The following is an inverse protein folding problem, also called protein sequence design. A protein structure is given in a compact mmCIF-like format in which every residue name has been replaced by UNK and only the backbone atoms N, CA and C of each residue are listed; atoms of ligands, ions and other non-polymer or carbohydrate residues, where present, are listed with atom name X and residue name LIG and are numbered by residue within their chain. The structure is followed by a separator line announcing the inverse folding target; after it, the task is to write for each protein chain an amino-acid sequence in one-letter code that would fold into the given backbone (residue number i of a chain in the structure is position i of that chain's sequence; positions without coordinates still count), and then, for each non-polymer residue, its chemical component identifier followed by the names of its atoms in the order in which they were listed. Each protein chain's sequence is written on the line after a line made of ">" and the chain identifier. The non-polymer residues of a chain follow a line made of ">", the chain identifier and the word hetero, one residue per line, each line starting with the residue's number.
data_IF_783041217992
#
_entry.id   IF_783041217992
#
_cell.length_a   1.000
_cell.length_b   1.000
_cell.length_c   1.000
_cell.angle_alpha   90.00
_cell.angle_beta   90.00
_cell.angle_gamma   90.00
#
_symmetry.space_group_name_H-M   'P 1'
#
loop_
_entity.id
_entity.type
_entity.pdbx_description
1 polymer ?
#
# COMPACT_ATOMS: atom_id res chain seq x y z
N UNK A 1 -27.13 3.45 -5.53
CA UNK A 1 -26.82 2.46 -4.74
C UNK A 1 -25.41 2.30 -3.82
N UNK A 2 -24.58 3.43 -4.32
CA UNK A 2 -23.16 2.81 -3.66
C UNK A 2 -23.03 4.24 -2.58
N UNK A 3 -24.79 5.05 -2.84
CA UNK A 3 -24.33 6.10 -1.57
C UNK A 3 -25.52 5.85 -0.35
N UNK A 4 -25.75 3.97 -0.16
CA UNK A 4 -27.09 3.36 0.71
C UNK A 4 -25.84 2.85 1.47
N UNK A 5 -26.78 3.21 3.05
CA UNK A 5 -26.05 2.18 4.09
C UNK A 5 -26.21 0.73 3.70
N UNK A 6 -25.76 -0.02 4.57
CA UNK A 6 -25.73 -0.88 4.44
C UNK A 6 -26.90 -2.11 4.87
N UNK A 7 -27.94 -1.31 5.62
CA UNK A 7 -29.11 -1.82 6.37
C UNK A 7 -30.16 -0.72 5.01
N UNK A 8 -30.09 -0.22 4.84
CA UNK A 8 -31.20 0.49 3.40
C UNK A 8 -30.63 -0.23 2.19
N UNK A 9 -29.37 -1.02 2.06
CA UNK A 9 -29.16 -1.87 0.95
C UNK A 9 -29.82 -3.48 0.95
N UNK A 10 -30.01 -3.37 2.55
CA UNK A 10 -30.70 -4.88 2.91
C UNK A 10 -32.11 -4.61 3.11
N UNK A 11 -32.53 -3.65 2.97
CA UNK A 11 -34.49 -3.17 2.15
C UNK A 11 -34.32 -3.36 1.40
N UNK A 12 -33.80 -3.28 0.97
CA UNK A 12 -33.87 -3.24 -1.02
C UNK A 12 -34.19 -4.30 -1.50
N UNK A 13 -33.10 -5.75 -0.83
CA UNK A 13 -33.34 -6.79 -1.25
C UNK A 13 -34.52 -7.58 -1.03
N UNK A 14 -35.43 -6.86 -0.24
CA UNK A 14 -37.13 -7.32 -0.52
C UNK A 14 -38.00 -6.44 -0.88
N UNK A 15 -37.94 -5.42 -1.90
CA UNK A 15 -38.51 -4.54 -2.49
C UNK A 15 -38.76 -5.46 -3.86
N UNK A 16 -37.91 -5.96 -4.62
CA UNK A 16 -38.30 -6.64 -5.64
C UNK A 16 -36.92 -7.85 -6.12
N UNK A 17 -37.30 -8.70 -7.06
CA UNK A 17 -35.42 -9.58 -7.53
C UNK A 17 -34.90 -9.06 -7.89
N UNK A 18 -35.27 -7.57 -9.14
CA UNK A 18 -33.95 -7.23 -9.44
C UNK A 18 -33.32 -6.53 -8.69
N UNK A 19 -33.79 -5.32 -7.83
CA UNK A 19 -32.98 -4.63 -6.76
C UNK A 19 -32.49 -6.14 -5.44
N UNK A 20 -32.81 -7.22 -5.12
CA UNK A 20 -32.13 -7.56 -4.64
C UNK A 20 -31.11 -8.74 -5.35
N UNK A 21 -31.07 -8.81 -6.83
CA UNK A 21 -30.23 -9.27 -8.01
C UNK A 21 -28.64 -8.27 -8.08
N UNK A 22 -29.40 -6.95 -7.74
CA UNK A 22 -28.36 -6.23 -7.92
C UNK A 22 -27.61 -5.41 -6.83
N UNK A 23 -28.34 -5.75 -5.42
CA UNK A 23 -27.30 -5.49 -4.27
C UNK A 23 -26.91 -7.05 -4.11
N UNK A 24 -27.49 -8.33 -4.90
CA UNK A 24 -26.20 -9.47 -4.61
C UNK A 24 -25.01 -8.99 -5.32
N UNK A 25 -24.95 -8.78 -6.38
CA UNK A 25 -23.73 -7.68 -7.31
C UNK A 25 -23.12 -7.20 -6.45
N UNK A 26 -23.27 -6.55 -6.21
CA UNK A 26 -22.58 -5.03 -5.29
C UNK A 26 -22.08 -5.75 -3.70
N UNK A 27 -22.94 -7.11 -3.48
CA UNK A 27 -22.21 -7.74 -2.03
C UNK A 27 -20.61 -8.45 -2.75
N UNK A 28 -20.64 -8.86 -4.01
CA UNK A 28 -19.57 -9.53 -4.37
C UNK A 28 -18.45 -8.74 -4.24
N UNK A 29 -18.46 -7.12 -4.21
CA UNK A 29 -17.25 -6.13 -4.28
C UNK A 29 -17.15 -6.30 -2.72
N UNK A 30 -15.88 -6.71 -2.50
CA UNK A 30 -15.08 -6.89 -0.85
C UNK A 30 -15.09 -5.30 -0.53
N UNK A 31 -15.17 -4.88 -0.55
CA UNK A 31 -14.51 -3.24 0.38
C UNK A 31 -13.21 -3.53 0.45
N UNK A 32 -12.75 -4.06 1.59
CA UNK A 32 -11.77 -4.01 2.59
C UNK A 32 -11.77 -5.67 2.97
N UNK A 33 -10.23 -6.12 3.09
CA UNK A 33 -10.08 -6.97 3.90
C UNK A 33 -8.56 -6.60 4.47
N UNK A 34 -8.50 -6.91 5.88
CA UNK A 34 -7.86 -6.81 6.54
C UNK A 34 -7.25 -7.62 7.71
N UNK A 35 -6.18 -8.41 7.41
CA UNK A 35 -5.37 -9.32 7.93
C UNK A 35 -4.45 -8.70 8.84
N UNK A 36 -4.23 -9.35 10.22
CA UNK A 36 -3.55 -8.83 11.44
C UNK A 36 -2.71 -10.20 11.86
N UNK A 37 -1.79 -10.30 12.26
CA UNK A 37 -1.11 -11.25 12.61
C UNK A 37 -0.43 -10.75 13.83
N UNK A 38 -0.70 -11.39 14.80
CA UNK A 38 -0.23 -10.99 16.31
C UNK A 38 0.92 -12.54 16.43
N UNK A 39 1.77 -12.74 18.04
CA UNK A 39 2.31 -13.95 18.54
C UNK A 39 1.40 -14.95 18.48
N UNK A 40 0.44 -15.15 18.68
CA UNK A 40 -1.01 -15.97 18.87
C UNK A 40 -1.96 -15.83 18.30
N UNK A 41 -2.18 -15.11 17.48
CA UNK A 41 -2.95 -14.90 16.68
C UNK A 41 -3.15 -14.25 15.49
N UNK A 42 -4.01 -15.12 14.44
CA UNK A 42 -4.48 -14.12 12.89
C UNK A 42 -5.86 -13.82 13.10
N UNK A 43 -5.82 -12.39 13.28
CA UNK A 43 -7.19 -11.59 12.93
C UNK A 43 -7.90 -11.63 11.11
N UNK A 44 -8.47 -11.96 11.17
CA UNK A 44 -9.49 -11.53 9.51
C UNK A 44 -10.54 -10.55 9.94
N UNK A 45 -10.63 -9.60 8.83
CA UNK A 45 -11.72 -8.38 8.93
C UNK A 45 -11.90 -8.40 7.67
N UNK A 46 -13.28 -8.79 7.02
CA UNK A 46 -13.41 -8.89 6.09
C UNK A 46 -14.89 -7.49 5.60
N UNK A 47 -15.00 -6.72 5.05
CA UNK A 47 -16.07 -5.72 4.99
C UNK A 47 -16.24 -5.90 3.44
N UNK A 48 -17.77 -5.44 3.81
CA UNK A 48 -18.72 -5.67 2.20
C UNK A 48 -19.54 -4.18 2.29
N UNK A 49 -20.40 -4.13 0.74
CA UNK A 49 -21.19 -2.95 0.94
C UNK A 49 -22.20 -3.30 2.17
N UNK A 50 -23.13 -4.47 2.78
CA UNK A 50 -24.07 -4.91 3.34
C UNK A 50 -23.70 -5.68 4.25
N UNK A 51 -22.53 -6.22 4.43
CA UNK A 51 -21.91 -7.47 5.60
C UNK A 51 -20.67 -7.08 6.02
N UNK A 52 -20.76 -8.08 7.04
CA UNK A 52 -19.20 -7.50 7.98
C UNK A 52 -18.75 -8.93 8.39
N UNK A 53 -17.65 -9.28 8.43
CA UNK A 53 -17.29 -10.41 9.19
C UNK A 53 -16.12 -10.37 9.75
N UNK A 54 -15.68 -10.98 10.86
CA UNK A 54 -14.48 -10.78 11.49
C UNK A 54 -14.08 -12.18 11.90
N UNK A 55 -13.35 -12.60 11.81
CA UNK A 55 -12.69 -14.35 12.87
C UNK A 55 -11.54 -14.28 13.58
N UNK A 56 -11.45 -14.40 14.37
CA UNK A 56 -9.61 -14.67 15.39
C UNK A 56 -9.49 -15.63 15.24
N UNK A 57 -8.26 -16.43 14.80
CA UNK A 57 -7.70 -17.51 15.26
C UNK A 57 -6.75 -17.32 16.36
N UNK A 58 -6.89 -18.55 17.23
CA UNK A 58 -5.81 -17.71 18.46
C UNK A 58 -4.82 -19.14 18.60
N UNK A 59 -3.41 -18.89 19.17
CA UNK A 59 -3.10 -20.69 19.74
C UNK A 59 -3.36 -21.14 20.59
N UNK A 60 -3.51 -22.24 20.59
CA UNK A 60 -3.47 -23.31 22.25
C UNK A 60 -2.90 -24.29 22.16
N UNK A 61 -3.08 -24.62 23.50
CA UNK A 61 -2.00 -25.68 23.72
C UNK A 61 -1.41 -27.19 22.91
N UNK A 62 -2.70 -27.65 22.35
CA UNK A 62 -2.85 -28.40 21.41
C UNK A 62 -3.39 -28.04 19.74
N UNK A 63 -3.14 -26.86 19.37
CA UNK A 63 -3.82 -26.35 18.27
C UNK A 63 -4.24 -24.77 18.17
N UNK A 64 -5.31 -24.78 17.69
CA UNK A 64 -6.10 -23.08 17.76
C UNK A 64 -7.53 -22.76 18.32
N UNK A 65 -7.82 -22.32 18.81
CA UNK A 65 -9.07 -21.86 18.75
C UNK A 65 -9.87 -20.91 17.39
N UNK A 66 -10.79 -20.80 16.75
CA UNK A 66 -11.33 -20.28 16.07
C UNK A 66 -12.25 -19.74 16.58
N UNK A 67 -12.83 -18.03 16.58
CA UNK A 67 -14.00 -17.49 16.79
C UNK A 67 -14.13 -16.87 15.92
N UNK A 68 -15.81 -17.03 15.01
CA UNK A 68 -16.49 -16.00 14.16
C UNK A 68 -17.52 -15.44 14.82
N UNK A 69 -17.57 -13.87 14.38
CA UNK A 69 -18.68 -13.04 15.24
C UNK A 69 -19.96 -13.44 15.51
N UNK A 70 -20.33 -13.59 17.26
CA UNK A 70 -21.40 -14.54 17.08
C UNK A 70 -21.77 -15.81 17.34
N UNK A 71 -20.76 -16.14 16.74
CA UNK A 71 -20.25 -17.87 17.07
C UNK A 71 -19.61 -18.33 18.55
N UNK A 72 -20.13 -19.83 19.10
CA UNK A 72 -19.76 -19.89 19.81
C UNK A 72 -17.74 -20.34 19.67
N UNK A 73 -16.94 -20.29 20.03
CA UNK A 73 -15.19 -20.78 19.59
C UNK A 73 -15.30 -22.20 19.30
N UNK A 74 -14.49 -22.57 18.13
CA UNK A 74 -14.53 -23.82 17.84
C UNK A 74 -13.03 -24.51 18.11
N UNK A 75 -12.61 -25.55 18.87
CA UNK A 75 -11.17 -25.68 19.15
C UNK A 75 -11.11 -26.72 17.96
N UNK A 76 -9.51 -26.51 17.32
CA UNK A 76 -9.34 -27.70 16.25
C UNK A 76 -7.89 -27.57 17.00
N UNK A 77 -7.84 -29.15 16.91
CA UNK A 77 -7.02 -29.73 17.44
C UNK A 77 -5.31 -29.97 15.88
N UNK A 78 -4.52 -30.27 17.03
CA UNK A 78 -3.39 -30.47 15.93
C UNK A 78 -3.21 -29.50 14.46
N UNK A 79 -3.70 -28.06 14.55
CA UNK A 79 -4.20 -27.40 13.64
C UNK A 79 -3.33 -25.58 13.78
N UNK A 80 -2.39 -25.28 13.35
CA UNK A 80 -2.06 -23.89 13.49
C UNK A 80 -2.70 -22.86 13.19
N UNK A 81 -3.07 -21.74 14.01
CA UNK A 81 -3.77 -20.30 13.67
C UNK A 81 -3.56 -20.48 12.73
N UNK A 82 -1.99 -19.96 11.61
CA UNK A 82 -1.78 -19.34 10.66
C UNK A 82 -2.37 -20.04 9.27
N UNK A 83 -2.50 -21.34 9.33
CA UNK A 83 -3.13 -22.64 8.33
C UNK A 83 -4.40 -22.46 8.86
N UNK A 84 -5.11 -22.31 9.66
CA UNK A 84 -6.92 -21.61 9.80
C UNK A 84 -6.75 -20.71 9.76
N UNK A 85 -5.90 -19.22 9.67
CA UNK A 85 -6.51 -18.14 9.59
C UNK A 85 -6.40 -18.09 8.11
N UNK A 86 -5.29 -18.70 7.09
CA UNK A 86 -4.95 -18.60 5.65
C UNK A 86 -6.39 -19.52 4.84
N UNK A 87 -7.05 -20.68 5.34
CA UNK A 87 -8.33 -21.15 5.19
C UNK A 87 -9.17 -20.15 5.12
N UNK A 88 -9.54 -19.71 6.06
CA UNK A 88 -10.33 -18.19 6.20
C UNK A 88 -10.65 -17.21 4.90
N UNK A 89 -9.27 -16.51 5.46
CA UNK A 89 -8.52 -16.01 4.21
C UNK A 89 -9.15 -16.26 2.70
N UNK A 90 -8.66 -17.74 2.12
CA UNK A 90 -8.97 -18.04 0.80
C UNK A 90 -10.50 -18.23 1.04
N UNK A 91 -11.41 -18.42 1.77
CA UNK A 91 -12.77 -18.25 1.26
C UNK A 91 -13.40 -16.84 1.39
N UNK A 92 -12.71 -15.93 1.87
CA UNK A 92 -12.81 -14.73 1.23
C UNK A 92 -12.71 -14.41 -0.16
N UNK A 93 -11.44 -14.65 -0.77
CA UNK A 93 -11.34 -14.18 -2.02
C UNK A 93 -11.31 -15.50 -3.21
N UNK A 94 -12.01 -16.35 -2.37
CA UNK A 94 -12.42 -17.82 -3.94
C UNK A 94 -13.19 -17.33 -5.02
N UNK A 95 -13.54 -16.84 -4.92
CA UNK A 95 -14.52 -16.20 -5.84
C UNK A 95 -13.41 -15.58 -6.90
N UNK A 96 -13.64 -16.52 -8.41
CA UNK A 96 -12.94 -15.90 -9.79
C UNK A 96 -12.69 -13.98 -9.97
N UNK A 97 -13.97 -13.84 -9.89
CA UNK A 97 -13.90 -12.04 -10.29
C UNK A 97 -13.96 -11.95 -8.67
N UNK A 98 -14.16 -11.78 -8.22
CA UNK A 98 -13.71 -10.71 -7.06
C UNK A 98 -12.66 -9.81 -6.68
N UNK A 99 -13.10 -8.49 -6.71
CA UNK A 99 -12.48 -7.15 -6.76
C UNK A 99 -12.54 -6.54 -5.25
N UNK A 100 -11.30 -6.67 -4.85
CA UNK A 100 -11.06 -5.98 -3.36
C UNK A 100 -11.06 -4.49 -3.57
N UNK A 101 -11.66 -3.90 -2.84
CA UNK A 101 -11.15 -2.01 -3.02
C UNK A 101 -9.55 -2.29 -1.79
N UNK A 102 -9.04 -2.69 -0.91
CA UNK A 102 -8.48 -2.41 0.24
C UNK A 102 -8.14 -3.91 0.74
N UNK A 103 -6.87 -4.08 0.43
CA UNK A 103 -6.18 -5.41 0.97
C UNK A 103 -5.31 -4.73 2.06
N UNK A 104 -5.43 -4.79 3.52
CA UNK A 104 -4.52 -4.33 4.77
C UNK A 104 -3.86 -5.62 5.28
N UNK A 105 -2.35 -5.93 4.84
CA UNK A 105 -1.29 -6.82 5.33
C UNK A 105 -0.51 -6.30 6.71
N UNK A 106 -1.00 -6.43 7.85
CA UNK A 106 -0.39 -5.76 9.41
C UNK A 106 0.29 -7.15 10.40
N UNK A 107 1.21 -7.03 10.90
CA UNK A 107 1.71 -7.85 12.23
C UNK A 107 2.08 -6.89 13.38
N UNK A 108 1.87 -7.36 14.50
CA UNK A 108 2.83 -6.75 15.79
C UNK A 108 3.83 -6.73 15.54
N UNK A 109 4.54 -5.48 15.65
CA UNK A 109 5.78 -5.01 16.14
C UNK A 109 6.67 -5.86 17.20
N UNK A 110 7.22 -7.15 16.98
CA UNK A 110 7.58 -7.97 17.97
C UNK A 110 8.89 -7.77 18.59
N UNK A 111 8.95 -7.19 19.69
CA UNK A 111 9.78 -7.04 20.59
C UNK A 111 11.34 -8.56 19.89
N UNK A 112 12.34 -7.94 19.24
CA UNK A 112 13.44 -8.53 18.38
C UNK A 112 13.77 -9.95 19.30
N UNK A 113 12.95 -10.77 18.89
CA UNK A 113 12.55 -12.45 19.36
C UNK A 113 12.88 -13.15 17.76
N UNK A 114 14.30 -13.90 17.81
CA UNK A 114 14.00 -14.84 16.77
C UNK A 114 12.66 -15.51 15.66
N UNK A 115 12.20 -16.21 17.16
CA UNK A 115 10.98 -16.85 16.95
C UNK A 115 10.01 -16.03 16.13
N UNK A 116 9.56 -14.86 16.04
CA UNK A 116 8.76 -14.18 15.80
C UNK A 116 9.19 -14.01 14.22
N UNK A 117 10.23 -13.06 14.27
CA UNK A 117 10.69 -13.46 12.92
C UNK A 117 10.60 -14.56 11.64
N UNK A 118 10.47 -15.98 12.71
CA UNK A 118 10.32 -17.03 11.71
C UNK A 118 9.00 -17.07 11.03
N UNK A 119 7.79 -17.10 12.47
CA UNK A 119 5.99 -16.98 12.08
C UNK A 119 5.77 -15.86 11.25
N UNK A 120 6.26 -14.89 11.13
CA UNK A 120 6.15 -13.62 10.32
C UNK A 120 6.65 -14.21 8.48
N UNK A 121 7.58 -14.78 8.48
CA UNK A 121 8.07 -15.59 7.21
C UNK A 121 7.35 -16.57 6.93
N UNK A 122 7.12 -17.48 7.75
CA UNK A 122 6.09 -18.31 7.52
C UNK A 122 4.07 -17.73 7.13
N UNK A 123 3.97 -16.80 7.85
CA UNK A 123 2.77 -16.11 7.29
C UNK A 123 2.54 -15.50 6.36
N UNK A 124 4.07 -15.06 5.71
CA UNK A 124 3.80 -14.08 4.47
C UNK A 124 4.09 -15.51 3.11
N UNK A 125 4.97 -16.58 3.70
CA UNK A 125 5.11 -17.77 2.75
C UNK A 125 3.81 -18.13 2.04
N UNK A 126 2.82 -18.71 3.40
CA UNK A 126 1.48 -19.34 3.57
C UNK A 126 0.80 -18.57 2.84
N UNK A 127 0.44 -17.14 3.00
CA UNK A 127 -0.05 -15.99 2.27
C UNK A 127 -0.03 -15.66 0.65
N UNK A 128 1.05 -15.54 0.45
CA UNK A 128 1.64 -16.02 -0.74
C UNK A 128 0.95 -17.22 -2.00
N UNK A 129 1.29 -18.20 -0.43
CA UNK A 129 0.71 -19.73 -1.40
C UNK A 129 -0.21 -19.87 -1.68
N UNK A 130 -1.21 -19.11 -0.57
CA UNK A 130 -2.93 -18.83 -0.74
C UNK A 130 -3.73 -18.15 -1.79
N UNK A 131 -2.54 -16.97 -2.14
CA UNK A 131 -2.97 -16.26 -2.97
C UNK A 131 -2.45 -16.90 -4.66
N UNK A 132 -1.28 -17.61 -4.62
CA UNK A 132 -0.92 -18.34 -5.63
C UNK A 132 -1.99 -19.45 -6.32
N UNK A 133 -2.69 -20.13 -5.66
CA UNK A 133 -3.71 -20.93 -5.76
C UNK A 133 -4.71 -20.40 -6.83
N UNK A 134 -4.89 -19.16 -6.89
CA UNK A 134 -6.17 -18.63 -7.60
C UNK A 134 -5.60 -19.00 -9.11
N UNK A 135 -6.56 -19.22 -10.12
CA UNK A 135 -6.33 -19.04 -11.07
C UNK A 135 -5.59 -17.87 -11.75
N UNK A 136 -5.91 -16.98 -11.60
CA UNK A 136 -5.44 -15.23 -11.48
C UNK A 136 -4.93 -14.51 -10.26
N UNK A 137 -4.31 -13.83 -10.46
CA UNK A 137 -3.92 -12.82 -9.88
C UNK A 137 -5.19 -12.01 -9.36
N UNK A 138 -5.42 -12.04 -7.65
CA UNK A 138 -6.19 -10.89 -6.98
C UNK A 138 -5.68 -9.59 -7.61
N UNK A 139 -7.12 -9.07 -7.71
CA UNK A 139 -7.75 -7.42 -8.10
C UNK A 139 -7.69 -6.98 -6.48
N UNK A 140 -6.84 -6.41 -6.72
CA UNK A 140 -7.21 -4.96 -5.30
C UNK A 140 -6.51 -3.81 -5.95
N UNK A 141 -7.40 -2.85 -5.74
CA UNK A 141 -7.23 -1.54 -5.85
C UNK A 141 -6.20 -1.12 -5.54
N UNK A 142 -6.31 -1.20 -3.78
CA UNK A 142 -5.34 -0.63 -2.64
C UNK A 142 -4.69 -1.95 -1.99
N UNK A 143 -3.44 -1.63 -2.32
CA UNK A 143 -2.78 -2.93 -0.73
C UNK A 143 -1.82 -2.27 0.02
N UNK A 144 -2.50 -2.28 1.41
CA UNK A 144 -1.37 -1.58 2.99
C UNK A 144 -0.51 -2.96 3.36
N UNK A 145 0.83 -2.60 3.36
CA UNK A 145 1.33 -3.78 3.65
C UNK A 145 2.44 -3.12 4.76
N UNK A 146 2.43 -3.87 5.79
CA UNK A 146 3.77 -3.77 6.60
C UNK A 146 4.79 -5.04 6.44
N UNK A 147 6.56 -4.71 5.88
CA UNK A 147 7.69 -5.59 5.69
C UNK A 147 8.29 -5.15 6.36
N UNK A 148 9.48 -6.50 7.14
CA UNK A 148 10.84 -6.32 7.19
C UNK A 148 11.98 -6.53 5.97
N UNK A 149 11.64 -7.21 5.14
CA UNK A 149 12.94 -7.39 3.69
C UNK A 149 11.53 -7.15 2.53
N UNK A 150 12.52 -7.27 1.15
CA UNK A 150 11.51 -6.90 0.01
C UNK A 150 11.23 -7.99 -0.34
N UNK A 151 11.88 -9.60 -0.01
CA UNK A 151 11.33 -10.96 0.03
C UNK A 151 9.72 -10.96 -0.12
N UNK A 152 9.23 -10.54 1.41
CA UNK A 152 7.86 -10.58 1.74
C UNK A 152 7.10 -9.53 1.12
N UNK A 153 7.50 -8.60 0.64
CA UNK A 153 6.69 -7.49 -0.44
C UNK A 153 6.24 -8.20 -1.80
N UNK A 154 7.67 -8.74 -2.43
CA UNK A 154 8.11 -9.14 -3.56
C UNK A 154 6.94 -10.77 -3.52
N UNK A 155 6.62 -11.56 -2.83
CA UNK A 155 5.76 -12.77 -2.39
C UNK A 155 4.38 -12.11 -2.81
N UNK A 156 4.03 -11.07 -2.21
CA UNK A 156 2.43 -10.41 -2.31
C UNK A 156 2.36 -10.37 -3.50
N UNK A 157 3.61 -8.86 -3.98
CA UNK A 157 3.14 -8.47 -5.54
C UNK A 157 3.22 -9.34 -6.57
N UNK A 158 3.53 -10.53 -6.47
CA UNK A 158 3.28 -11.36 -7.79
C UNK A 158 2.12 -12.34 -7.63
N UNK A 159 1.39 -12.23 -6.70
CA UNK A 159 -0.08 -12.49 -7.00
C UNK A 159 -1.48 -11.42 -7.01
N UNK A 160 -0.71 -10.52 -7.30
CA UNK A 160 -2.00 -9.21 -6.85
C UNK A 160 -1.98 -8.71 -7.68
N UNK A 161 -2.91 -7.87 -8.69
CA UNK A 161 -2.67 -6.31 -9.43
C UNK A 161 -3.64 -5.44 -8.83
N UNK A 162 -2.91 -4.22 -8.83
CA UNK A 162 -3.05 -3.26 -7.72
C UNK A 162 -2.80 -1.52 -8.67
N UNK A 163 -3.43 -0.73 -8.30
CA UNK A 163 -3.18 0.92 -8.71
C UNK A 163 -2.46 1.24 -7.72
N UNK A 164 -2.71 1.46 -6.39
CA UNK A 164 -2.01 1.93 -5.51
C UNK A 164 -1.34 0.86 -3.99
N UNK A 165 -0.25 1.54 -4.02
CA UNK A 165 0.39 0.70 -2.72
C UNK A 165 1.10 1.69 -1.93
N UNK A 166 0.98 1.23 -0.49
CA UNK A 166 1.34 1.74 0.71
C UNK A 166 2.28 0.51 1.36
N UNK A 167 3.55 0.57 1.29
CA UNK A 167 4.30 0.14 2.28
C UNK A 167 4.95 0.50 3.47
N UNK A 168 4.49 0.00 4.56
CA UNK A 168 5.56 0.18 6.15
C UNK A 168 6.59 -0.81 5.81
N UNK A 169 7.72 -0.06 5.78
CA UNK A 169 8.95 -0.96 6.12
C UNK A 169 9.36 -0.43 7.78
N UNK A 170 9.07 -2.10 8.84
CA UNK A 170 9.54 -2.25 9.61
C UNK A 170 10.78 -2.40 9.85
N UNK A 171 11.40 -1.78 11.13
CA UNK A 171 12.79 -1.99 10.93
C UNK A 171 14.18 -2.08 10.18
N UNK A 172 14.88 -1.38 9.40
CA UNK A 172 15.68 -1.66 9.22
C UNK A 172 17.33 -1.95 9.61
N UNK A 173 17.23 -3.16 10.57
CA UNK A 173 18.22 -3.52 11.41
C UNK A 173 19.46 -3.57 10.30
N UNK A 174 19.62 -4.36 9.77
CA UNK A 174 20.83 -4.37 9.13
C UNK A 174 21.44 -3.71 7.71
N UNK A 175 20.09 -2.82 6.93
CA UNK A 175 20.37 -2.41 5.61
C UNK A 175 20.20 -1.10 5.86
N UNK A 176 20.78 0.33 5.64
CA UNK A 176 20.46 1.60 5.69
C UNK A 176 19.20 1.56 4.87
N UNK A 177 18.78 0.92 4.04
CA UNK A 177 17.95 1.30 2.96
C UNK A 177 17.01 -0.12 2.66
N UNK A 178 16.10 0.35 2.88
CA UNK A 178 14.79 -0.82 2.04
C UNK A 178 15.22 -1.36 0.32
N UNK A 179 15.78 -2.60 0.37
CA UNK A 179 15.88 -2.33 -1.40
C UNK A 179 14.78 -2.85 -2.45
N UNK A 180 14.20 -1.62 -3.19
CA UNK A 180 12.96 -2.26 -4.38
C UNK A 180 13.80 -2.51 -5.44
N UNK A 181 15.11 -2.66 -5.92
CA UNK A 181 15.46 -3.41 -6.95
C UNK A 181 14.47 -4.66 -7.33
N UNK A 182 14.65 -5.57 -6.31
CA UNK A 182 13.84 -6.83 -7.09
C UNK A 182 12.25 -6.58 -6.99
N UNK A 183 11.73 -5.25 -6.53
CA UNK A 183 10.46 -4.61 -6.81
C UNK A 183 9.66 -3.98 -7.71
N UNK A 184 10.81 -3.40 -8.44
CA UNK A 184 10.72 -2.49 -9.28
C UNK A 184 10.77 -2.82 -10.84
N UNK A 185 11.07 -4.18 -10.91
CA UNK A 185 11.29 -5.15 -12.09
C UNK A 185 10.01 -5.95 -12.79
N UNK A 186 9.50 -6.17 -11.67
CA UNK A 186 8.12 -6.93 -11.43
C UNK A 186 7.41 -5.88 -12.29
N UNK A 187 6.23 -7.04 -12.97
CA UNK A 187 5.21 -6.43 -14.36
C UNK A 187 4.30 -5.06 -13.91
N UNK A 188 3.67 -5.32 -12.29
CA UNK A 188 2.90 -5.25 -11.43
C UNK A 188 3.60 -3.44 -11.36
N UNK A 189 4.68 -3.14 -11.20
CA UNK A 189 5.24 -1.68 -11.04
C UNK A 189 4.47 -0.85 -11.78
N UNK A 190 4.48 -1.34 -13.15
CA UNK A 190 4.17 -0.25 -14.12
C UNK A 190 2.20 0.41 -14.27
N UNK A 191 2.27 -0.47 -13.09
CA UNK A 191 0.49 -0.41 -13.02
C UNK A 191 0.15 0.33 -12.03
N UNK A 192 1.09 0.72 -10.97
CA UNK A 192 0.91 1.60 -9.50
C UNK A 192 1.10 2.96 -10.09
N UNK A 193 -0.24 3.95 -10.02
CA UNK A 193 -0.38 5.39 -9.82
C UNK A 193 -0.17 5.88 -8.71
N UNK A 194 -0.34 5.79 -7.74
CA UNK A 194 0.07 6.06 -6.25
C UNK A 194 0.86 5.00 -5.61
N UNK A 195 1.82 5.41 -4.70
CA UNK A 195 2.48 5.32 -4.03
C UNK A 195 3.16 5.64 -2.68
N UNK A 196 3.07 5.05 -1.41
CA UNK A 196 3.69 5.54 -0.11
C UNK A 196 4.61 4.94 0.44
N UNK A 197 5.29 5.38 0.71
CA UNK A 197 6.56 3.90 1.40
C UNK A 197 7.04 4.93 3.05
N UNK A 198 6.13 4.34 4.10
CA UNK A 198 7.00 4.67 5.31
C UNK A 198 8.36 3.66 5.12
N UNK A 199 9.37 4.41 5.05
CA UNK A 199 10.50 3.93 5.08
C UNK A 199 11.66 4.29 4.38
N UNK A 200 13.02 4.76 4.77
CA UNK A 200 13.82 4.74 3.69
C UNK A 200 14.08 3.49 2.86
N UNK A 201 14.31 4.24 1.66
CA UNK A 201 14.18 3.07 0.13
C UNK A 201 15.40 3.30 -0.73
N UNK A 202 15.54 2.09 -1.68
CA UNK A 202 16.78 2.41 -2.93
C UNK A 202 16.46 3.44 -3.78
N UNK A 203 15.18 3.27 -3.64
CA UNK A 203 14.45 4.20 -5.11
C UNK A 203 15.20 5.00 -5.26
N UNK A 204 14.85 5.78 -6.97
CA UNK A 204 15.37 6.45 -7.19
C UNK A 204 14.40 7.48 -7.70
N UNK A 205 14.62 8.81 -8.24
CA UNK A 205 13.44 9.91 -9.03
C UNK A 205 13.00 9.63 -10.32
N UNK A 206 13.92 8.75 -11.31
CA UNK A 206 13.87 8.06 -12.30
C UNK A 206 12.80 6.39 -12.13
N UNK A 207 12.58 6.27 -10.79
CA UNK A 207 11.77 5.01 -10.57
C UNK A 207 10.15 5.17 -10.77
N UNK A 208 9.77 6.57 -10.73
CA UNK A 208 8.28 7.15 -10.16
C UNK A 208 8.27 7.81 -11.23
N UNK A 209 9.01 7.90 -12.60
CA UNK A 209 8.27 9.00 -13.90
C UNK A 209 6.40 8.29 -14.15
N UNK A 210 6.13 6.95 -14.09
CA UNK A 210 5.00 7.21 -14.44
C UNK A 210 3.97 6.61 -13.61
N UNK A 211 4.53 7.37 -11.98
CA UNK A 211 3.85 7.05 -10.66
C UNK A 211 3.07 8.50 -10.64
N UNK A 212 2.13 8.77 -10.58
CA UNK A 212 1.43 10.20 -10.25
C UNK A 212 1.10 10.37 -9.14
N UNK A 213 1.17 9.87 -8.26
CA UNK A 213 1.56 10.18 -6.81
C UNK A 213 2.44 9.52 -6.13
N UNK A 214 3.62 10.37 -5.28
CA UNK A 214 4.02 9.61 -4.23
C UNK A 214 5.11 10.45 -3.37
N UNK A 215 4.94 9.10 -2.35
CA UNK A 215 4.98 9.84 -0.85
C UNK A 215 6.14 8.69 -0.75
N UNK A 216 7.12 8.93 -0.22
CA UNK A 216 8.24 8.01 0.18
C UNK A 216 9.81 8.94 0.89
N UNK A 217 10.36 8.06 1.28
CA UNK A 217 11.77 8.22 1.95
C UNK A 217 12.67 7.69 1.35
N UNK A 218 13.21 8.63 0.47
CA UNK A 218 14.81 7.64 -0.33
C UNK A 218 16.20 8.68 0.05
N UNK A 219 17.17 7.71 -0.62
CA UNK A 219 18.61 8.55 -0.38
C UNK A 219 18.54 9.70 -1.06
N UNK A 220 19.39 10.65 -0.92
CA UNK A 220 19.59 12.13 -1.39
C UNK A 220 19.95 11.74 -2.53
N UNK A 221 19.63 12.77 -3.88
CA UNK A 221 19.73 12.09 -4.96
C UNK A 221 20.86 13.87 -5.52
N UNK A 222 21.31 13.77 -6.62
CA UNK A 222 21.72 14.68 -7.49
C UNK A 222 21.31 15.89 -7.63
N UNK A 223 21.46 17.01 -7.71
CA UNK A 223 21.07 18.09 -8.07
C UNK A 223 20.62 17.85 -9.91
N UNK A 224 21.36 17.43 -10.58
CA UNK A 224 21.07 17.20 -11.56
C UNK A 224 20.36 16.48 -12.02
N UNK A 225 20.09 15.31 -11.32
CA UNK A 225 18.68 14.14 -11.34
C UNK A 225 17.85 15.13 -11.13
N UNK A 226 17.53 15.59 -10.03
CA UNK A 226 16.60 16.64 -9.22
C UNK A 226 15.94 17.51 -10.67
N UNK A 227 16.98 18.05 -11.04
CA UNK A 227 16.54 18.82 -12.43
C UNK A 227 16.22 18.49 -13.42
N UNK A 228 17.05 17.36 -13.64
CA UNK A 228 16.46 16.40 -14.88
C UNK A 228 15.07 15.52 -14.85
N UNK A 229 15.05 15.33 -13.45
CA UNK A 229 13.18 14.92 -13.13
C UNK A 229 12.50 15.69 -13.52
N UNK A 230 12.37 17.16 -12.83
CA UNK A 230 11.46 18.24 -13.08
C UNK A 230 11.47 18.57 -14.60
N UNK A 231 12.54 18.96 -15.63
CA UNK A 231 12.41 18.80 -16.87
C UNK A 231 11.70 17.83 -17.59
N UNK A 232 12.11 16.45 -17.30
CA UNK A 232 11.15 15.35 -17.65
C UNK A 232 9.69 15.76 -17.39
N UNK A 233 9.06 16.01 -16.54
CA UNK A 233 7.95 16.59 -15.93
C UNK A 233 7.08 17.48 -16.34
N UNK A 234 7.93 18.00 -16.78
CA UNK A 234 7.23 19.68 -17.37
C UNK A 234 7.40 19.10 -18.68
N UNK A 235 7.49 17.98 -19.47
CA UNK A 235 6.95 17.57 -21.25
C UNK A 235 6.16 16.98 -20.67
N UNK A 236 5.57 16.20 -19.50
CA UNK A 236 4.99 15.12 -19.41
C UNK A 236 2.78 15.63 -19.22
N UNK A 237 2.35 15.13 -19.79
CA UNK A 237 0.60 16.01 -19.42
C UNK A 237 -0.12 15.13 -18.27
N UNK A 238 0.90 14.50 -17.17
CA UNK A 238 0.65 13.79 -15.96
C UNK A 238 0.24 15.09 -14.81
N UNK A 239 -1.00 14.67 -14.33
CA UNK A 239 -0.96 15.44 -13.00
C UNK A 239 0.38 14.69 -11.89
N UNK A 240 1.05 15.99 -11.07
CA UNK A 240 1.78 14.81 -10.11
C UNK A 240 1.54 15.79 -8.91
N UNK A 241 1.92 14.86 -7.78
CA UNK A 241 1.76 15.03 -6.45
C UNK A 241 3.16 14.12 -5.56
N UNK A 242 4.14 14.49 -5.65
CA UNK A 242 5.26 14.04 -5.58
C UNK A 242 6.00 15.19 -3.94
N UNK A 243 5.72 14.09 -3.16
CA UNK A 243 6.28 14.35 -1.79
C UNK A 243 7.72 13.16 -0.97
N UNK A 244 8.72 13.87 -1.71
CA UNK A 244 10.05 13.14 -1.06
C UNK A 244 10.92 13.35 0.37
N UNK A 245 10.88 12.83 1.30
CA UNK A 245 11.43 12.88 2.47
C UNK A 245 13.29 12.45 2.01
N UNK A 246 13.77 13.05 2.00
CA UNK A 246 15.34 13.19 1.35
C UNK A 246 16.31 14.25 2.16
N UNK A 247 17.03 13.80 2.87
CA UNK A 247 18.53 14.65 3.33
C UNK A 247 18.98 15.43 1.88
N UNK A 248 19.34 17.07 1.82
CA UNK A 248 19.35 17.37 0.73
C UNK A 248 20.43 18.53 1.79
N UNK A 249 22.13 18.52 0.86
CA UNK A 249 23.15 19.01 2.07
C UNK A 249 23.08 20.36 1.51
N UNK A 250 23.62 21.66 1.98
CA UNK A 250 23.47 22.92 2.18
C UNK A 250 23.95 23.32 0.43
N UNK A 251 24.96 22.91 -0.05
CA UNK A 251 25.22 23.01 -1.01
C UNK A 251 24.68 22.96 -2.10
N UNK A 252 23.69 21.55 -2.35
CA UNK A 252 23.29 21.44 -3.12
C UNK A 252 21.65 21.52 -3.20
N UNK A 253 21.22 22.54 -1.97
CA UNK A 253 20.18 23.21 -1.69
C UNK A 253 20.25 24.28 -2.03
N UNK A 254 21.36 25.06 -1.86
CA UNK A 254 21.85 26.10 -2.83
C UNK A 254 21.58 26.52 -4.10
N UNK A 255 22.47 25.28 -4.36
CA UNK A 255 22.38 25.14 -6.06
C UNK A 255 20.92 24.93 -6.90
N UNK A 256 20.29 24.05 -6.11
CA UNK A 256 18.79 24.07 -6.33
C UNK A 256 18.42 25.19 -6.87
N UNK A 257 18.56 25.88 -5.92
CA UNK A 257 17.71 27.49 -5.12
C UNK A 257 18.00 28.21 -6.42
N UNK A 258 19.54 28.04 -7.33
CA UNK A 258 20.05 28.98 -7.98
C UNK A 258 19.07 28.45 -9.42
N UNK A 259 18.90 27.05 -9.40
CA UNK A 259 18.63 27.13 -11.09
C UNK A 259 17.34 27.48 -10.91
N UNK A 260 16.41 27.09 -10.06
CA UNK A 260 15.01 27.14 -9.80
C UNK A 260 14.31 28.48 -10.23
N UNK A 261 15.36 29.45 -9.82
CA UNK A 261 14.99 31.17 -10.20
C UNK A 261 14.50 31.27 -11.68
N UNK A 262 15.36 30.85 -12.29
CA UNK A 262 15.26 30.31 -13.76
C UNK A 262 13.53 30.32 -14.33
N UNK A 263 12.89 29.30 -13.36
CA UNK A 263 11.83 29.37 -13.88
C UNK A 263 10.36 30.35 -13.35
N UNK A 264 10.81 30.81 -12.17
CA UNK A 264 10.01 32.24 -11.83
C UNK A 264 10.23 32.37 -10.67
N UNK A 265 9.71 33.75 -10.07
CA UNK A 265 9.91 33.86 -8.37
C UNK A 265 9.52 32.84 -7.39
N UNK A 266 10.46 33.16 -6.25
CA UNK A 266 10.41 32.25 -5.25
C UNK A 266 10.23 32.96 -3.90
N UNK A 267 9.74 32.38 -2.91
CA UNK A 267 9.55 32.44 -1.53
C UNK A 267 10.18 31.98 -0.88
N UNK A 268 11.36 32.35 0.18
CA UNK A 268 11.88 31.65 1.47
C UNK A 268 11.39 32.33 2.51
N UNK A 269 10.59 31.25 3.48
CA UNK A 269 10.08 31.53 4.79
C UNK A 269 10.59 30.38 5.61
N UNK A 270 11.39 30.57 6.82
CA UNK A 270 11.36 30.05 8.02
C UNK A 270 12.75 28.82 7.61
N UNK A 271 13.35 28.64 6.55
CA UNK A 271 14.25 27.78 6.00
C UNK A 271 13.61 26.91 4.74
N UNK A 272 11.94 27.39 4.78
CA UNK A 272 11.73 26.77 3.73
C UNK A 272 11.42 27.26 2.09
N UNK A 273 11.87 26.75 1.17
CA UNK A 273 12.06 28.09 -0.24
C UNK A 273 10.35 27.36 -0.59
N UNK A 274 10.13 28.31 -1.44
CA UNK A 274 8.74 27.61 -2.31
C UNK A 274 8.67 28.59 -3.67
N UNK A 275 8.19 28.17 -5.34
CA UNK A 275 8.19 28.55 -5.87
C UNK A 275 7.39 28.06 -7.25
N UNK A 276 7.18 28.69 -7.96
CA UNK A 276 5.97 28.04 -9.15
C UNK A 276 7.07 27.81 -10.17
N UNK A 277 6.44 27.04 -11.08
CA UNK A 277 6.81 26.72 -12.24
C UNK A 277 6.07 26.49 -13.47
N UNK A 278 5.61 27.62 -14.61
CA UNK A 278 4.83 27.28 -15.60
C UNK A 278 4.62 26.20 -16.38
N UNK A 279 4.06 25.76 -16.43
CA UNK A 279 3.52 24.34 -17.60
C UNK A 279 3.23 25.10 -19.35
N UNK A 280 3.96 24.17 -20.24
CA UNK A 280 3.24 24.58 -21.57
C UNK A 280 1.70 24.85 -21.54
N UNK A 281 0.95 24.05 -20.52
CA UNK A 281 -0.32 23.64 -20.95
C UNK A 281 -1.33 25.36 -20.30
N UNK A 282 -0.40 25.99 -19.71
CA UNK A 282 -0.67 27.38 -18.97
C UNK A 282 -1.08 27.00 -17.65
N UNK A 283 -0.84 25.88 -16.83
CA UNK A 283 -0.85 25.31 -15.71
C UNK A 283 0.50 26.16 -14.80
N UNK A 284 0.43 25.53 -13.47
CA UNK A 284 1.55 25.63 -12.56
C UNK A 284 1.88 24.38 -11.97
N UNK A 285 3.07 23.87 -11.77
CA UNK A 285 3.88 23.19 -10.86
C UNK A 285 4.47 24.53 -9.48
N UNK A 286 3.94 23.75 -8.57
CA UNK A 286 4.27 24.06 -7.29
C UNK A 286 5.29 22.92 -6.29
N UNK A 287 6.70 24.05 -6.49
CA UNK A 287 7.53 23.34 -5.90
C UNK A 287 8.04 23.76 -4.18
N UNK A 288 8.46 23.02 -3.61
CA UNK A 288 8.57 23.39 -2.14
C UNK A 288 10.45 22.54 -1.89
N UNK A 289 10.90 23.23 -1.55
CA UNK A 289 12.29 23.01 -1.04
C UNK A 289 12.82 23.54 0.73
N UNK A 290 13.49 21.76 1.17
CA UNK A 290 13.37 22.15 2.64
C UNK A 290 14.74 21.10 2.88
N UNK A 291 15.46 21.63 3.85
CA UNK A 291 16.46 20.53 3.86
C UNK A 291 16.90 19.17 4.26
N UNK A 292 15.28 18.50 4.50
CA UNK A 292 14.95 17.53 4.49
C UNK A 292 13.78 16.75 3.91
N UNK A 293 13.31 17.84 2.86
CA UNK A 293 12.75 17.20 1.85
C UNK A 293 12.55 18.34 1.18
N UNK A 294 11.45 17.44 -0.56
CA UNK A 294 11.35 17.79 -1.08
C UNK A 294 10.00 17.85 -2.00
N UNK A 295 9.06 18.92 -2.67
CA UNK A 295 8.07 18.45 -3.29
C UNK A 295 7.89 18.91 -4.17
N UNK A 296 6.80 17.91 -5.11
CA UNK A 296 6.09 18.70 -6.80
C UNK A 296 4.92 18.17 -6.31
N UNK A 297 4.25 19.20 -6.73
CA UNK A 297 2.69 19.35 -6.68
C UNK A 297 1.96 20.63 -7.98
N UNK A 298 1.15 19.63 -8.72
CA UNK A 298 0.59 20.76 -9.77
C UNK A 298 -0.86 21.41 -8.82
N UNK A 299 -0.63 22.45 -9.23
CA UNK A 299 -1.93 23.73 -9.24
C UNK A 299 -3.13 23.63 -9.76
N UNK A 300 -4.10 23.28 -9.84
CA UNK A 300 -5.21 23.52 -10.83
C UNK A 300 -6.28 24.60 -9.97
#
# INVERSE_FOLDING_TARGET
>A
MRYLSGEDLRQLRLVCRSLNDSVTKLDLDTRKIMIYLSDHSIQLIVTKPVSYFRCTVTAAANGCVFQKCGFWPTVYEGSDYIDEGMKEFNKAVEKRDIKVGELHVQYEDGDEEPEKNSRQDEFFEKLSATLAKRDQKLNCRELSIGVNTPLELKLILENVCLEELCIRVHDLRDAETFDMDPIKILPQWKNIKNLDIEGLCSLRLTDFQHISCVEAEILPDTVANIIGHIETRLRTPTIVNILLRMKIDHGSLVALKEILKRYGPQTSIGGETTGRIQLESGDFVKYTLKKSSWSLKDEQ
#
